data_IF_994699165973
#
_entry.id   IF_994699165973
#
_cell.length_a   1.000
_cell.length_b   1.000
_cell.length_c   1.000
_cell.angle_alpha   90.00
_cell.angle_beta   90.00
_cell.angle_gamma   90.00
#
_symmetry.space_group_name_H-M   'P 1'
#
loop_
_entity.id
_entity.type
_entity.pdbx_description
1 polymer ?
#
# COMPACT_ATOMS: atom_id res chain seq x y z
N UNK A 1 17.32 -17.04 -8.82
CA UNK A 1 15.95 -17.26 -8.04
C UNK A 1 14.96 -16.61 -8.71
N UNK A 2 13.55 -17.57 -8.21
CA UNK A 2 12.65 -17.11 -9.11
C UNK A 2 11.68 -15.88 -8.39
N UNK A 3 11.49 -15.00 -8.80
CA UNK A 3 10.64 -13.47 -8.06
C UNK A 3 9.16 -13.61 -8.35
N UNK A 4 8.91 -13.51 -7.02
CA UNK A 4 7.74 -13.95 -7.29
C UNK A 4 6.87 -12.86 -6.53
N UNK A 5 6.08 -11.80 -7.44
CA UNK A 5 5.26 -11.30 -7.37
C UNK A 5 3.74 -11.07 -7.99
N UNK A 6 2.71 -10.37 -7.04
CA UNK A 6 1.46 -10.37 -7.54
C UNK A 6 1.05 -8.89 -8.66
N UNK A 7 1.65 -8.04 -8.45
CA UNK A 7 1.48 -6.82 -9.27
C UNK A 7 2.54 -6.43 -9.21
N UNK A 8 2.82 -5.04 -9.55
CA UNK A 8 3.36 -4.04 -9.81
C UNK A 8 3.46 -2.84 -10.29
N UNK A 9 3.25 -1.54 -10.24
CA UNK A 9 2.79 -0.32 -11.01
C UNK A 9 4.51 0.10 -11.40
N UNK A 10 4.56 0.73 -12.77
CA UNK A 10 5.84 1.04 -12.95
C UNK A 10 4.87 2.69 -14.24
N UNK A 11 5.48 3.68 -13.93
CA UNK A 11 5.77 5.27 -14.74
C UNK A 11 5.36 4.95 -16.01
N UNK A 12 6.61 3.95 -16.91
CA UNK A 12 6.91 3.81 -17.80
C UNK A 12 6.05 2.66 -18.57
N UNK A 13 5.13 1.88 -17.88
CA UNK A 13 4.68 0.28 -18.16
C UNK A 13 3.10 0.48 -17.88
N UNK A 14 2.91 1.44 -16.81
CA UNK A 14 1.39 1.21 -16.34
C UNK A 14 1.08 0.10 -14.80
N UNK A 15 0.72 -0.44 -15.08
CA UNK A 15 0.14 -1.80 -14.10
C UNK A 15 0.60 -2.86 -14.66
N UNK A 16 1.05 -3.86 -14.04
CA UNK A 16 1.58 -5.30 -14.28
C UNK A 16 0.45 -5.88 -12.85
N UNK A 17 0.15 -6.76 -13.31
CA UNK A 17 -0.65 -8.15 -13.61
C UNK A 17 -0.13 -9.61 -13.28
N UNK A 18 0.47 -10.11 -12.19
CA UNK A 18 1.36 -11.89 -12.48
C UNK A 18 0.44 -12.80 -12.23
N UNK A 19 -0.45 -13.35 -13.40
CA UNK A 19 -1.51 -14.06 -13.03
C UNK A 19 -1.26 -15.05 -12.73
N UNK A 20 -0.20 -15.73 -12.66
CA UNK A 20 0.26 -17.04 -12.08
C UNK A 20 0.17 -16.90 -10.57
N UNK A 21 0.66 -15.91 -9.89
CA UNK A 21 0.78 -15.92 -8.38
C UNK A 21 -0.77 -14.95 -7.96
N UNK A 22 -1.89 -15.01 -8.69
CA UNK A 22 -3.15 -15.18 -8.65
C UNK A 22 -4.25 -16.21 -8.02
N UNK A 23 -4.83 -15.50 -6.90
CA UNK A 23 -5.26 -17.41 -6.00
C UNK A 23 -6.73 -17.43 -6.46
N UNK A 24 -7.36 -15.70 -6.66
CA UNK A 24 -8.89 -16.03 -6.83
C UNK A 24 -9.01 -14.50 -7.61
N UNK A 25 -10.47 -14.25 -7.65
CA UNK A 25 -10.72 -13.06 -8.08
C UNK A 25 -10.68 -11.88 -7.17
N UNK A 26 -10.31 -11.92 -5.67
CA UNK A 26 -10.48 -10.69 -4.87
C UNK A 26 -8.89 -10.95 -4.88
N UNK A 27 -8.43 -11.74 -4.60
CA UNK A 27 -6.78 -11.09 -4.59
C UNK A 27 -6.79 -10.14 -6.23
N UNK A 28 -7.23 -10.88 -6.95
CA UNK A 28 -6.68 -10.08 -8.25
C UNK A 28 -7.31 -8.53 -7.87
N UNK A 29 -8.78 -8.30 -7.38
CA UNK A 29 -8.86 -6.86 -7.07
C UNK A 29 -8.68 -6.01 -6.41
N UNK A 30 -8.37 -7.02 -5.05
CA UNK A 30 -7.25 -6.23 -4.18
C UNK A 30 -5.80 -6.26 -4.85
N UNK A 31 -5.09 -6.27 -5.49
CA UNK A 31 -4.13 -6.30 -6.14
C UNK A 31 -3.91 -5.19 -6.91
N UNK A 32 -4.83 -5.21 -7.64
CA UNK A 32 -5.38 -4.45 -9.16
C UNK A 32 -5.48 -2.86 -8.37
N UNK A 33 -6.60 -3.07 -7.13
CA UNK A 33 -6.73 -1.61 -6.68
C UNK A 33 -5.61 -0.91 -5.89
N UNK A 34 -4.92 -1.91 -5.21
CA UNK A 34 -3.18 -1.18 -4.74
C UNK A 34 -2.78 -0.76 -5.67
N UNK A 35 -2.73 -1.60 -6.94
CA UNK A 35 -1.33 -1.09 -7.91
C UNK A 35 -2.11 0.74 -8.78
N UNK A 36 -3.84 0.81 -8.89
CA UNK A 36 -4.20 1.53 -9.07
C UNK A 36 -3.71 3.16 -8.12
N UNK A 37 -3.63 2.52 -6.60
CA UNK A 37 -3.40 3.48 -5.79
C UNK A 37 -1.65 4.04 -5.52
N UNK A 38 -0.88 3.74 -6.54
CA UNK A 38 0.46 3.90 -7.16
C UNK A 38 -0.24 4.62 -8.04
N UNK A 39 -0.70 3.92 -9.00
CA UNK A 39 -0.60 4.97 -10.26
C UNK A 39 -1.41 6.30 -9.98
N UNK A 40 -2.34 6.45 -9.36
CA UNK A 40 -3.09 7.87 -8.72
C UNK A 40 -1.85 8.38 -7.52
N UNK A 41 -1.57 8.00 -7.24
CA UNK A 41 -0.20 8.62 -6.34
C UNK A 41 0.78 9.26 -7.05
N UNK A 42 1.10 8.78 -8.39
CA UNK A 42 2.16 9.05 -8.97
C UNK A 42 1.97 10.23 -9.82
N UNK A 43 0.59 10.13 -10.08
CA UNK A 43 0.01 11.26 -11.13
C UNK A 43 -0.58 12.52 -10.02
N UNK A 44 -1.06 12.18 -8.68
CA UNK A 44 -1.50 13.47 -8.33
C UNK A 44 -0.19 14.46 -7.73
N UNK A 45 0.98 13.49 -6.96
CA UNK A 45 1.95 13.67 -6.24
C UNK A 45 3.44 13.98 -6.92
N UNK A 46 3.15 13.34 -8.15
CA UNK A 46 4.73 13.47 -9.08
C UNK A 46 5.65 12.75 -8.56
N UNK A 47 5.51 11.20 -7.98
CA UNK A 47 6.22 10.74 -7.16
C UNK A 47 7.27 10.35 -7.63
N UNK A 48 8.74 11.01 -7.17
CA UNK A 48 9.48 10.21 -7.81
C UNK A 48 10.69 8.70 -7.20
N UNK A 49 9.64 7.95 -8.32
CA UNK A 49 10.11 6.65 -8.48
C UNK A 49 11.92 6.40 -8.75
N UNK A 50 12.55 7.30 -9.07
CA UNK A 50 13.97 7.10 -9.72
C UNK A 50 14.95 7.86 -9.25
N UNK A 51 14.38 9.48 -8.69
CA UNK A 51 15.48 10.17 -7.89
C UNK A 51 15.41 10.47 -6.65
N UNK A 52 16.33 11.53 -6.17
CA UNK A 52 17.04 10.65 -4.70
C UNK A 52 16.16 11.48 -4.01
N UNK A 53 14.74 11.55 -3.74
CA UNK A 53 13.64 11.84 -3.25
C UNK A 53 13.04 10.99 -2.54
N UNK A 54 13.18 11.12 -1.20
CA UNK A 54 12.30 10.33 0.03
C UNK A 54 11.21 9.33 0.16
N UNK A 55 12.34 8.31 0.57
CA UNK A 55 11.56 7.24 1.17
C UNK A 55 10.10 7.69 2.06
N UNK A 56 10.06 8.38 2.56
CA UNK A 56 8.67 8.61 2.49
C UNK A 56 7.59 9.25 1.92
N UNK A 57 7.84 9.62 0.74
CA UNK A 57 6.70 9.44 -0.55
C UNK A 57 6.39 8.06 -0.78
N UNK A 58 7.67 7.26 -1.35
CA UNK A 58 7.13 6.01 -1.33
C UNK A 58 6.26 5.45 0.08
N UNK A 59 6.74 5.24 1.40
CA UNK A 59 6.11 4.89 2.17
C UNK A 59 4.85 5.35 2.50
N UNK A 60 4.03 6.82 2.19
CA UNK A 60 3.12 6.82 2.27
C UNK A 60 2.38 6.67 0.98
N UNK A 61 2.91 6.19 -0.15
CA UNK A 61 2.02 5.65 -1.08
C UNK A 61 1.90 3.90 -0.66
N UNK A 62 2.20 3.91 -0.27
CA UNK A 62 2.45 1.96 0.47
C UNK A 62 1.40 2.03 1.65
N UNK A 63 1.86 2.84 2.56
CA UNK A 63 0.39 3.43 3.81
C UNK A 63 -0.73 3.07 3.13
N UNK A 64 -1.38 4.18 2.30
CA UNK A 64 -2.74 4.07 1.10
C UNK A 64 -3.16 3.20 0.50
N UNK A 65 -2.12 2.20 -0.24
CA UNK A 65 -2.61 1.32 -1.62
C UNK A 65 -2.84 0.43 -0.48
N UNK A 66 -2.08 -0.36 0.80
CA UNK A 66 -2.62 -1.18 1.83
C UNK A 66 -3.69 -1.09 2.54
N UNK A 67 -3.62 0.56 2.69
CA UNK A 67 -5.13 0.75 3.31
C UNK A 67 -6.66 0.57 2.14
N UNK A 68 -6.71 1.23 1.25
CA UNK A 68 -7.75 1.18 0.49
C UNK A 68 -7.75 0.17 -0.56
N UNK A 69 -6.92 -0.48 -0.40
CA UNK A 69 -6.84 -1.95 -1.68
C UNK A 69 -7.64 -2.73 -1.26
N UNK A 70 -7.94 -3.28 -0.06
CA UNK A 70 -8.67 -4.27 0.74
C UNK A 70 -8.29 -5.54 0.83
N UNK A 71 -6.56 -5.13 0.83
CA UNK A 71 -5.54 -6.14 1.16
C UNK A 71 -5.40 -6.30 2.41
N UNK A 72 -5.50 -5.50 3.86
CA UNK A 72 -5.95 -6.00 4.43
C UNK A 72 -6.93 -5.77 5.54
N UNK A 73 -8.16 -6.47 4.49
CA UNK A 73 -9.53 -6.39 4.66
C UNK A 73 -9.75 -7.32 6.12
N UNK A 74 -10.19 -7.63 7.29
CA UNK A 74 -10.16 -8.14 8.54
C UNK A 74 -11.71 -8.92 8.50
N UNK A 75 -12.33 -10.10 8.55
CA UNK A 75 -13.75 -10.66 7.90
C UNK A 75 -14.61 -9.75 8.74
N UNK A 76 -15.88 -9.29 8.13
CA UNK A 76 -16.86 -9.10 8.61
C UNK A 76 -17.70 -9.14 10.10
N UNK A 77 -16.91 -9.10 10.90
CA UNK A 77 -17.60 -8.63 12.44
C UNK A 77 -17.17 -6.89 12.56
N UNK A 78 -16.30 -6.51 12.43
CA UNK A 78 -15.85 -5.35 12.34
C UNK A 78 -16.68 -4.13 11.44
N UNK A 79 -16.57 -4.31 10.33
CA UNK A 79 -17.17 -3.38 9.17
C UNK A 79 -18.52 -4.21 9.14
N UNK A 80 -19.57 -4.63 9.42
CA UNK A 80 -20.49 -4.84 9.55
C UNK A 80 -21.20 -3.87 10.48
N UNK A 81 -20.75 -3.72 11.23
CA UNK A 81 -21.45 -2.80 12.75
C UNK A 81 -20.88 -1.85 12.95
N UNK A 82 -20.55 -0.65 12.44
CA UNK A 82 -20.43 0.72 12.39
C UNK A 82 -19.46 1.13 13.35
N UNK A 83 -18.70 -0.34 14.16
CA UNK A 83 -17.55 0.75 15.52
C UNK A 83 -16.40 0.83 14.50
N UNK A 84 -16.22 2.42 13.83
CA UNK A 84 -14.72 2.62 13.31
C UNK A 84 -13.83 2.92 14.33
N UNK A 85 -13.64 2.19 15.14
CA UNK A 85 -12.46 1.50 16.48
C UNK A 85 -11.65 0.25 15.47
N UNK A 86 -10.88 1.25 14.19
CA UNK A 86 -10.40 0.22 13.36
C UNK A 86 -9.92 -1.07 14.28
N UNK A 87 -9.69 -1.82 14.08
CA UNK A 87 -9.18 -3.17 14.79
C UNK A 87 -7.67 -2.85 14.62
N UNK A 88 -7.08 -2.98 15.75
CA UNK A 88 -5.33 -2.62 16.07
C UNK A 88 -4.71 -3.70 14.69
N UNK A 89 -5.35 -4.75 14.51
CA UNK A 89 -4.75 -5.79 13.30
C UNK A 89 -4.94 -5.35 12.28
N UNK A 90 -5.73 -3.82 12.12
CA UNK A 90 -5.85 -3.56 10.82
C UNK A 90 -4.96 -2.48 10.76
N UNK A 91 -4.37 -1.56 11.61
CA UNK A 91 -3.00 -0.81 11.17
C UNK A 91 -2.13 -1.82 11.48
N UNK A 92 -1.83 -2.60 12.37
CA UNK A 92 -0.68 -3.38 12.04
C UNK A 92 -0.26 -4.42 10.96
N UNK A 93 -1.81 -4.33 10.16
CA UNK A 93 -1.55 -5.01 8.64
C UNK A 93 -1.13 -4.07 7.93
N UNK A 94 -1.32 -3.00 7.96
CA UNK A 94 -1.01 -1.71 6.51
C UNK A 94 0.74 -1.23 6.89
N UNK A 95 0.30 -1.44 8.07
CA UNK A 95 2.48 -0.85 8.74
C UNK A 95 3.00 -1.46 8.09
N UNK A 96 2.87 -3.25 8.84
CA UNK A 96 3.87 -3.96 8.35
C UNK A 96 4.08 -4.34 6.73
N UNK A 97 2.87 -4.07 6.30
CA UNK A 97 2.81 -4.21 4.34
C UNK A 97 3.99 -2.91 4.11
N UNK A 98 3.42 -1.80 4.52
CA UNK A 98 4.73 -0.59 4.04
C UNK A 98 5.85 -0.42 4.24
N UNK A 99 6.30 -0.88 5.47
CA UNK A 99 7.36 -1.44 5.95
C UNK A 99 8.15 -2.49 5.09
N UNK A 100 8.21 -3.65 5.00
CA UNK A 100 8.20 -4.45 3.84
C UNK A 100 8.37 -3.63 2.71
N UNK A 101 7.41 -3.31 2.33
CA UNK A 101 7.68 -2.63 1.05
C UNK A 101 8.82 -1.14 0.49
N UNK A 102 8.79 -0.73 1.95
CA UNK A 102 9.99 0.47 2.25
C UNK A 102 11.28 -0.85 1.58
N UNK A 103 11.51 -1.80 2.68
CA UNK A 103 12.77 -2.76 2.74
C UNK A 103 13.38 -2.95 1.71
N UNK A 104 12.43 -3.50 0.90
CA UNK A 104 12.46 -4.09 -0.53
C UNK A 104 13.45 -2.79 -1.29
N UNK A 105 13.55 -1.29 -0.97
CA UNK A 105 13.93 -0.20 -2.00
C UNK A 105 15.25 -0.28 -1.53
N UNK A 106 16.03 0.28 -2.83
CA UNK A 106 17.75 -0.17 -2.50
C UNK A 106 18.26 1.20 -1.68
N UNK A 107 17.57 2.53 -1.26
CA UNK A 107 18.04 2.97 -0.20
C UNK A 107 17.97 2.69 0.85
N UNK A 108 16.92 1.94 1.27
CA UNK A 108 16.57 1.86 2.70
C UNK A 108 17.37 0.71 3.46
N UNK A 109 18.67 1.01 3.91
CA UNK A 109 19.33 0.68 4.58
C UNK A 109 18.90 -1.17 5.77
N UNK A 110 17.87 -0.59 6.27
CA UNK A 110 17.54 -1.53 7.61
C UNK A 110 16.08 -1.34 7.96
N UNK A 111 15.46 -2.54 8.89
CA UNK A 111 13.95 -2.14 8.89
C UNK A 111 13.65 -0.74 10.13
N UNK A 112 14.69 -0.41 10.92
CA UNK A 112 15.12 0.52 11.11
C UNK A 112 14.31 2.04 11.04
N UNK A 113 15.37 1.77 9.72
CA UNK A 113 15.06 2.82 8.94
C UNK A 113 13.63 2.88 8.02
N UNK A 114 13.71 1.66 7.60
CA UNK A 114 11.45 2.21 7.10
C UNK A 114 10.45 1.55 8.25
N UNK A 115 10.72 1.22 9.33
CA UNK A 115 9.78 1.72 10.52
C UNK A 115 9.79 3.24 10.88
N UNK A 116 10.85 3.72 10.95
CA UNK A 116 11.23 4.77 11.26
C UNK A 116 10.17 6.22 9.85
N UNK A 117 10.83 5.78 8.80
CA UNK A 117 10.26 6.55 7.62
C UNK A 117 8.74 6.37 7.84
N UNK A 118 8.20 5.22 7.98
CA UNK A 118 6.34 4.80 7.98
C UNK A 118 6.23 5.56 8.92
N UNK A 119 6.39 5.60 10.59
CA UNK A 119 5.95 6.44 11.37
C UNK A 119 6.01 7.91 11.06
N UNK A 120 7.20 8.44 10.58
CA UNK A 120 7.12 9.95 10.08
C UNK A 120 5.60 10.20 9.62
N UNK A 121 5.27 9.36 8.61
CA UNK A 121 4.38 9.98 7.24
C UNK A 121 3.00 9.01 7.64
N UNK A 122 2.61 8.50 9.09
CA UNK A 122 1.99 7.67 9.64
C UNK A 122 0.49 8.48 9.48
N UNK A 123 0.36 8.93 10.19
CA UNK A 123 -0.83 9.99 10.45
C UNK A 123 -1.70 10.83 9.43
N UNK A 124 -0.70 11.61 8.56
CA UNK A 124 -1.20 12.42 7.03
C UNK A 124 -1.62 11.19 6.29
N UNK A 125 -0.84 9.73 5.69
CA UNK A 125 -1.49 9.36 4.71
C UNK A 125 -1.92 7.58 4.86
N UNK A 126 -2.30 7.26 6.00
CA UNK A 126 -3.30 6.81 6.55
C UNK A 126 -4.51 7.70 6.81
N UNK A 127 -4.43 8.93 7.37
CA UNK A 127 -5.77 9.83 6.99
C UNK A 127 -6.74 10.11 5.83
N UNK A 128 -5.64 9.96 4.89
CA UNK A 128 -5.80 10.53 3.19
C UNK A 128 -6.86 9.06 2.82
N UNK A 129 -8.10 8.93 1.93
CA UNK A 129 -9.09 8.17 1.87
C UNK A 129 -8.95 8.49 0.20
N UNK A 130 -8.26 9.34 -0.56
CA UNK A 130 -8.71 9.81 -2.14
C UNK A 130 -7.84 8.72 -3.15
N UNK A 131 -8.57 8.54 -4.05
CA UNK A 131 -9.60 9.06 -4.59
C UNK A 131 -11.16 8.63 -4.18
N UNK A 132 -11.24 7.95 -2.71
CA UNK A 132 -12.29 7.44 -2.40
C UNK A 132 -12.98 8.33 -1.51
N UNK A 133 -14.13 8.44 -1.62
CA UNK A 133 -14.75 9.38 -0.24
C UNK A 133 -14.46 8.37 1.18
N UNK A 134 -14.06 7.37 0.82
CA UNK A 134 -14.27 6.15 2.53
C UNK A 134 -13.62 4.93 1.70
N UNK A 135 -12.91 4.29 3.06
CA UNK A 135 -12.28 2.61 2.68
C UNK A 135 -13.04 2.12 2.15
N UNK A 136 -13.12 1.18 0.98
CA UNK A 136 -13.86 0.88 -0.13
C UNK A 136 -13.73 -0.70 1.22
N UNK A 137 -15.28 -1.02 0.91
CA UNK A 137 -16.00 -2.00 1.77
C UNK A 137 -15.77 -3.65 0.91
#
# INVERSE_FOLDING_TARGET
EVHRQSGGFSPAHGILICANEMRDRKHLEDTLAHEMVHAWDHLRWQVDWLGDMELKHAACTEIRASMLSGECRWTRETFTRGNWKLSQGFQDCVRSRAIQSVMNRPRCKDDVQATKVVNQVWDSCFADTRPFDEIYR
#
